data_IF_932217456880
#
_entry.id   IF_932217456880
#
_cell.length_a   1.000
_cell.length_b   1.000
_cell.length_c   1.000
_cell.angle_alpha   90.00
_cell.angle_beta   90.00
_cell.angle_gamma   90.00
#
_symmetry.space_group_name_H-M   'P 1'
#
loop_
_entity.id
_entity.type
_entity.pdbx_description
1 polymer ?
#
# COMPACT_ATOMS: atom_id res chain seq x y z
N UNK A 1 27.21 -34.63 -27.93
CA UNK A 1 26.09 -34.20 -27.31
C UNK A 1 25.77 -33.91 -26.04
N UNK A 2 26.09 -32.29 -26.04
CA UNK A 2 26.16 -31.63 -25.06
C UNK A 2 25.06 -30.83 -24.45
N UNK A 3 24.82 -31.44 -22.46
CA UNK A 3 24.01 -30.92 -21.32
C UNK A 3 24.47 -29.95 -20.96
N UNK A 4 23.06 -29.33 -21.54
CA UNK A 4 23.17 -27.48 -21.03
C UNK A 4 22.02 -27.46 -19.91
N UNK A 5 22.85 -27.94 -18.90
CA UNK A 5 22.68 -27.71 -17.35
C UNK A 5 22.41 -26.01 -17.11
N UNK A 6 21.22 -25.27 -16.65
CA UNK A 6 21.26 -23.46 -16.54
C UNK A 6 21.67 -23.69 -14.83
N UNK A 7 22.09 -22.72 -13.92
CA UNK A 7 23.19 -22.59 -13.29
C UNK A 7 22.05 -21.37 -12.41
N UNK A 8 21.98 -22.49 -11.53
CA UNK A 8 20.96 -21.61 -10.21
C UNK A 8 21.75 -20.21 -9.63
N UNK A 9 21.47 -19.38 -10.67
CA UNK A 9 21.84 -18.10 -10.27
C UNK A 9 20.84 -17.19 -9.71
N UNK A 10 20.60 -17.87 -8.22
CA UNK A 10 19.64 -16.50 -6.92
C UNK A 10 20.07 -17.05 -5.81
N UNK A 11 21.03 -17.00 -5.45
CA UNK A 11 21.80 -16.68 -3.85
C UNK A 11 21.71 -15.06 -3.34
N UNK A 12 20.39 -14.75 -3.12
CA UNK A 12 19.64 -14.43 -2.52
C UNK A 12 20.39 -14.03 -0.90
N UNK A 13 21.51 -13.63 -0.64
CA UNK A 13 22.35 -13.09 0.82
C UNK A 13 21.09 -13.59 2.31
N UNK A 14 21.19 -14.30 2.76
CA UNK A 14 19.89 -14.19 4.01
C UNK A 14 20.22 -13.07 4.59
N UNK A 15 18.95 -11.65 4.54
CA UNK A 15 18.94 -10.61 5.55
C UNK A 15 18.67 -11.58 6.76
N UNK A 16 18.76 -10.55 7.84
CA UNK A 16 18.63 -10.45 9.33
C UNK A 16 17.36 -10.57 9.70
N UNK A 17 16.44 -11.52 10.04
CA UNK A 17 15.21 -11.54 10.47
C UNK A 17 15.05 -10.92 11.76
N UNK A 18 13.77 -10.19 12.02
CA UNK A 18 13.89 -9.66 13.41
C UNK A 18 13.40 -10.48 14.43
N UNK A 19 13.41 -11.55 14.19
CA UNK A 19 12.97 -12.75 15.12
C UNK A 19 13.47 -14.05 15.58
N UNK A 20 13.42 -15.00 16.77
CA UNK A 20 14.29 -15.77 17.06
C UNK A 20 14.55 -16.78 16.76
N UNK A 21 14.37 -16.96 15.62
CA UNK A 21 14.70 -18.37 14.68
C UNK A 21 14.60 -18.57 13.02
N UNK A 22 15.45 -18.85 12.67
CA UNK A 22 15.39 -18.96 10.99
C UNK A 22 14.14 -19.88 10.69
N UNK A 23 13.24 -19.13 9.80
CA UNK A 23 12.22 -19.76 9.40
C UNK A 23 13.10 -20.68 7.92
N UNK A 24 11.91 -22.14 8.28
CA UNK A 24 11.97 -22.61 7.04
C UNK A 24 11.22 -21.86 6.17
N UNK A 25 11.14 -22.56 4.94
CA UNK A 25 10.38 -22.49 3.68
C UNK A 25 9.05 -23.14 3.70
N UNK A 26 7.97 -22.75 4.21
CA UNK A 26 6.24 -22.94 4.67
C UNK A 26 6.43 -22.71 2.96
N UNK A 27 5.19 -23.78 3.10
CA UNK A 27 4.28 -23.20 2.08
C UNK A 27 3.00 -22.29 2.13
N UNK A 28 2.99 -20.95 3.03
CA UNK A 28 2.95 -20.09 3.54
C UNK A 28 1.50 -20.08 2.21
N UNK A 29 0.15 -20.44 2.88
CA UNK A 29 -0.96 -19.97 2.17
C UNK A 29 -0.87 -18.48 1.93
N UNK A 30 -0.97 -17.91 1.16
CA UNK A 30 -0.92 -16.65 0.81
C UNK A 30 -1.62 -15.47 1.53
N UNK A 31 -0.95 -14.75 2.34
CA UNK A 31 -1.81 -14.02 3.25
C UNK A 31 -2.77 -13.03 2.14
N UNK A 32 -3.70 -12.44 2.37
CA UNK A 32 -4.66 -12.05 1.40
C UNK A 32 -3.81 -10.69 1.83
N UNK A 33 -3.35 -9.92 0.64
CA UNK A 33 -2.71 -8.70 1.00
C UNK A 33 -3.86 -7.57 1.96
N UNK A 34 -3.07 -7.21 3.10
CA UNK A 34 -4.13 -6.35 4.06
C UNK A 34 -4.27 -5.34 3.10
N UNK A 35 -3.51 -4.59 2.48
CA UNK A 35 -4.23 -3.52 1.16
C UNK A 35 -5.05 -4.22 -0.25
N UNK A 36 -5.56 -5.26 -0.59
CA UNK A 36 -6.33 -5.68 -0.81
C UNK A 36 -7.80 -5.29 -0.18
N UNK A 37 -8.37 -4.70 -0.67
CA UNK A 37 -9.95 -4.24 0.07
C UNK A 37 -10.80 -5.04 -0.99
N UNK A 38 -10.85 -6.48 -0.38
CA UNK A 38 -11.50 -7.41 -1.28
C UNK A 38 -12.50 -7.21 -2.06
N UNK A 39 -12.20 -6.75 -3.28
CA UNK A 39 -13.03 -6.60 -4.16
C UNK A 39 -13.97 -7.63 -4.67
N UNK A 40 -15.25 -7.86 -4.15
CA UNK A 40 -16.59 -7.55 -5.01
C UNK A 40 -16.67 -9.73 -5.52
N UNK A 41 -16.92 -10.81 -3.95
CA UNK A 41 -17.81 -11.56 -5.33
C UNK A 41 -19.19 -11.00 -6.16
N UNK A 42 -19.22 -11.13 -6.90
CA UNK A 42 -20.64 -10.81 -8.09
C UNK A 42 -21.81 -10.97 -7.31
N UNK A 43 -22.47 -10.25 -7.14
CA UNK A 43 -23.84 -10.50 -6.55
C UNK A 43 -24.84 -10.11 -5.34
N UNK A 44 -23.93 -9.70 -3.98
CA UNK A 44 -23.81 -9.12 -2.94
C UNK A 44 -23.37 -7.77 -2.61
N UNK A 45 -24.21 -6.87 -1.84
CA UNK A 45 -24.51 -5.67 -1.72
C UNK A 45 -23.04 -5.21 -0.79
N UNK A 46 -21.57 -5.17 -1.24
CA UNK A 46 -20.83 -4.93 0.11
C UNK A 46 -20.53 -3.83 1.03
N UNK A 47 -21.42 -4.29 2.11
CA UNK A 47 -21.31 -3.35 3.44
C UNK A 47 -19.95 -3.85 4.45
N UNK A 48 -18.30 -4.31 3.66
CA UNK A 48 -17.77 -4.21 4.58
C UNK A 48 -17.04 -3.05 4.50
N UNK A 49 -16.67 -2.35 6.17
CA UNK A 49 -16.11 -1.44 6.41
C UNK A 49 -14.98 -1.50 5.73
N UNK A 50 -14.21 -0.69 5.15
CA UNK A 50 -12.95 -1.03 4.74
C UNK A 50 -12.15 -1.53 5.99
N UNK A 51 -10.86 -1.53 5.37
CA UNK A 51 -9.69 -1.88 6.63
C UNK A 51 -9.76 -0.83 7.81
N UNK A 52 -10.02 -1.23 9.12
CA UNK A 52 -10.23 -0.80 10.28
C UNK A 52 -9.31 0.98 10.69
N UNK A 53 -10.46 1.97 10.32
CA UNK A 53 -9.57 3.62 10.44
C UNK A 53 -9.30 3.35 12.23
N UNK A 54 -8.71 4.14 12.84
CA UNK A 54 -8.65 5.32 14.13
C UNK A 54 -9.64 5.58 13.89
N UNK A 55 -10.38 5.79 15.38
CA UNK A 55 -11.63 6.66 15.55
C UNK A 55 -11.13 8.44 16.18
N UNK A 56 -9.70 8.28 16.76
CA UNK A 56 -9.40 9.62 17.28
C UNK A 56 -8.12 9.78 16.53
N UNK A 57 -7.87 11.23 15.72
CA UNK A 57 -6.75 11.12 14.97
C UNK A 57 -6.15 12.57 15.30
N UNK A 58 -5.11 12.85 15.62
CA UNK A 58 -4.61 14.00 15.44
C UNK A 58 -4.17 14.70 14.04
N UNK A 59 -4.40 15.78 13.70
CA UNK A 59 -4.51 16.31 12.36
C UNK A 59 -2.80 16.90 11.99
N UNK A 60 -2.61 16.86 10.74
CA UNK A 60 -1.10 17.17 10.49
C UNK A 60 -1.35 18.63 9.36
N UNK A 61 -0.93 19.04 9.11
CA UNK A 61 -0.65 20.32 8.21
C UNK A 61 -0.33 19.35 6.95
N UNK A 62 -1.07 19.79 5.92
CA UNK A 62 -0.46 19.17 4.29
C UNK A 62 0.97 20.50 3.84
N UNK A 63 0.85 21.71 4.47
CA UNK A 63 2.41 22.12 4.26
C UNK A 63 3.56 21.85 5.21
N UNK A 64 3.38 20.52 6.44
CA UNK A 64 4.30 20.73 7.07
C UNK A 64 4.86 19.21 6.00
N UNK A 65 3.62 17.93 5.81
CA UNK A 65 4.09 17.28 5.00
C UNK A 65 4.35 17.61 3.86
N UNK A 66 4.06 18.17 3.00
CA UNK A 66 4.91 18.91 1.88
C UNK A 66 6.30 18.98 2.51
N UNK A 67 6.45 20.05 3.07
CA UNK A 67 7.76 20.32 3.66
C UNK A 67 8.98 18.77 3.83
N UNK A 68 8.23 18.02 4.74
CA UNK A 68 9.05 16.84 4.86
C UNK A 68 9.25 16.24 4.18
N UNK A 69 8.28 16.37 2.95
CA UNK A 69 8.85 15.18 1.55
C UNK A 69 9.35 15.86 0.66
N UNK A 70 9.80 17.22 0.65
CA UNK A 70 10.53 17.99 0.25
C UNK A 70 9.94 18.50 -1.33
N UNK A 71 8.14 18.42 -1.17
CA UNK A 71 7.03 18.52 -2.60
C UNK A 71 6.65 20.14 -2.51
N UNK A 72 6.28 20.72 -3.29
CA UNK A 72 5.69 22.49 -3.01
C UNK A 72 4.87 22.06 -2.39
N UNK A 73 4.55 23.20 -1.75
CA UNK A 73 3.67 24.00 -0.51
C UNK A 73 2.58 23.95 -0.69
N UNK A 74 1.75 23.50 -0.79
CA UNK A 74 0.14 24.00 -1.12
C UNK A 74 -0.29 25.42 -0.44
N UNK A 75 -0.94 25.85 -1.68
CA UNK A 75 -1.43 27.10 -1.63
C UNK A 75 -2.33 27.23 0.08
N UNK A 76 -2.85 26.54 -0.27
CA UNK A 76 -4.21 26.27 0.78
C UNK A 76 -3.41 25.69 2.25
N UNK A 77 -3.90 26.17 3.66
CA UNK A 77 -3.58 25.35 4.90
C UNK A 77 -4.88 24.85 5.15
N UNK A 78 -4.43 23.02 4.95
CA UNK A 78 -5.40 21.87 4.57
C UNK A 78 -4.73 21.38 5.63
N UNK A 79 -5.59 20.70 6.72
CA UNK A 79 -5.14 19.64 7.41
C UNK A 79 -5.44 17.66 6.98
N UNK A 80 -4.71 17.14 7.05
CA UNK A 80 -4.55 15.71 6.90
C UNK A 80 -5.04 14.80 8.41
N UNK A 81 -5.90 13.91 8.36
CA UNK A 81 -6.61 13.11 9.19
C UNK A 81 -6.22 11.84 8.59
N UNK A 82 -6.24 11.43 7.13
CA UNK A 82 -5.55 10.14 6.40
C UNK A 82 -5.38 10.36 5.60
N UNK A 83 -4.27 8.79 5.01
CA UNK A 83 -4.03 8.70 4.08
C UNK A 83 -4.39 7.15 3.41
N UNK A 84 -4.86 7.42 1.68
CA UNK A 84 -5.56 6.07 1.42
C UNK A 84 -4.47 6.19 -0.53
N UNK A 85 -4.18 5.03 -0.48
CA UNK A 85 -3.97 4.82 -2.52
C UNK A 85 -5.31 4.27 -3.33
N UNK A 86 -6.19 3.87 -2.30
CA UNK A 86 -7.52 3.37 -3.06
C UNK A 86 -8.29 4.60 -3.16
N UNK A 87 -8.57 5.06 -4.89
CA UNK A 87 -9.38 6.20 -4.88
C UNK A 87 -10.83 5.82 -4.64
N UNK A 88 -10.97 4.81 -4.15
CA UNK A 88 -12.65 4.62 -4.02
C UNK A 88 -12.63 4.41 -2.35
N UNK A 89 -11.85 4.42 -1.38
CA UNK A 89 -11.57 4.38 0.12
C UNK A 89 -11.81 5.95 0.18
N UNK A 90 -11.02 7.05 -0.43
CA UNK A 90 -10.86 8.02 0.26
C UNK A 90 -12.01 8.53 0.78
N UNK A 91 -11.57 9.06 1.80
CA UNK A 91 -12.90 9.97 2.73
C UNK A 91 -12.26 11.41 3.06
N UNK A 92 -13.57 12.17 3.23
CA UNK A 92 -13.31 13.97 3.40
C UNK A 92 -11.79 13.95 4.53
N UNK A 93 -10.85 14.87 4.43
CA UNK A 93 -9.73 14.85 5.24
C UNK A 93 -8.49 14.04 4.97
N UNK A 94 -8.68 12.72 4.11
CA UNK A 94 -7.67 11.85 3.66
C UNK A 94 -6.66 12.76 2.07
N UNK A 95 -5.44 12.36 2.86
CA UNK A 95 -4.50 12.56 1.64
C UNK A 95 -4.75 11.23 0.61
N UNK A 96 -4.89 11.50 -0.37
CA UNK A 96 -4.42 10.80 -2.16
C UNK A 96 -3.61 10.42 -2.31
N UNK A 97 -2.91 8.69 -1.86
CA UNK A 97 -1.13 9.37 -2.57
C UNK A 97 -2.03 8.49 -4.08
N UNK A 98 -1.84 9.30 -5.25
CA UNK A 98 -1.79 8.68 -6.62
C UNK A 98 -0.14 7.77 -6.94
N UNK A 99 -0.33 6.81 -7.05
CA UNK A 99 1.19 5.82 -7.38
C UNK A 99 0.70 5.31 -8.42
N UNK A 100 1.94 5.14 -8.95
CA UNK A 100 2.13 4.03 -10.40
C UNK A 100 1.78 2.65 -10.11
N UNK A 101 0.77 1.98 -10.61
CA UNK A 101 0.64 0.06 -10.63
C UNK A 101 0.36 0.00 -12.28
N UNK A 102 1.02 -1.67 -11.62
CA UNK A 102 1.03 -2.17 -13.02
C UNK A 102 -0.01 -2.75 -14.22
N UNK A 103 -1.11 -1.90 -13.50
CA UNK A 103 -2.77 -2.09 -14.51
C UNK A 103 -2.67 -0.35 -14.62
N UNK A 104 -2.92 0.38 -14.22
CA UNK A 104 -3.46 1.94 -14.30
C UNK A 104 -2.11 2.94 -12.98
N UNK A 105 -2.47 3.88 -13.73
CA UNK A 105 -1.65 4.76 -12.87
C UNK A 105 -2.70 5.59 -11.64
N UNK A 106 -2.43 5.85 -9.99
CA UNK A 106 -3.29 6.29 -9.56
C UNK A 106 -3.75 7.62 -9.83
N UNK A 107 -3.00 8.98 -11.02
CA UNK A 107 -3.39 10.10 -11.39
C UNK A 107 -4.53 9.95 -12.30
N UNK A 108 -4.65 8.96 -13.05
CA UNK A 108 -5.92 8.78 -14.30
C UNK A 108 -7.48 8.82 -13.00
N UNK A 109 -6.96 9.05 -11.46
CA UNK A 109 -8.65 8.81 -10.76
C UNK A 109 -8.69 10.08 -9.93
N UNK A 110 -7.89 11.29 -10.35
CA UNK A 110 -8.16 12.82 -9.52
C UNK A 110 -8.82 13.66 -10.91
N UNK A 111 -10.00 14.28 -10.95
CA UNK A 111 -10.65 14.67 -11.39
C UNK A 111 -10.53 15.88 -11.32
#
# INVERSE_FOLDING_TARGET
>A
MTTITPDPGNQSTPRPSLGPRAAEPGTLTAVPHADQSQTTQKGHPVTYPGPPRPVHVSATSLAELAGQLGAPAPEKNVEVTGITHDSRAVRPGDLYAALPGARAHGADFVN
#
